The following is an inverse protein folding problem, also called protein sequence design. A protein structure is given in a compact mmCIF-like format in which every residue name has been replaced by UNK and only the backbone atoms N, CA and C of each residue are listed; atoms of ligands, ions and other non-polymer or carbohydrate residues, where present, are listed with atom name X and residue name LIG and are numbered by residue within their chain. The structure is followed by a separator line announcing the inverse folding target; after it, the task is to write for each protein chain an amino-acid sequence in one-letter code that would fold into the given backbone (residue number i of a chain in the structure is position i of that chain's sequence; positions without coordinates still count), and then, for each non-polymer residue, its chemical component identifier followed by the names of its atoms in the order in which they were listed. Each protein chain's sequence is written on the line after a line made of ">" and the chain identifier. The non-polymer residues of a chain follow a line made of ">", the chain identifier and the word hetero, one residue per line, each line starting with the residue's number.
data_IF_452717271884
#
_entry.id   IF_452717271884
#
_cell.length_a   1.000
_cell.length_b   1.000
_cell.length_c   1.000
_cell.angle_alpha   90.00
_cell.angle_beta   90.00
_cell.angle_gamma   90.00
#
_symmetry.space_group_name_H-M   'P 1'
#
loop_
_entity.id
_entity.type
_entity.pdbx_description
1 polymer ?
#
# COMPACT_ATOMS: atom_id res chain seq x y z
N UNK A 1 2.07 -10.53 18.66
CA UNK A 1 2.03 -10.14 17.39
C UNK A 1 2.60 -8.60 16.91
N UNK A 2 1.75 -7.80 17.19
CA UNK A 2 2.13 -6.50 17.23
C UNK A 2 3.80 -6.31 17.41
N UNK A 3 4.12 -6.38 19.38
CA UNK A 3 5.68 -6.58 19.41
C UNK A 3 6.81 -7.23 18.31
N UNK A 4 6.06 -7.92 17.41
CA UNK A 4 7.46 -8.88 16.63
C UNK A 4 7.36 -7.09 15.19
N UNK A 5 6.28 -6.58 14.87
CA UNK A 5 6.05 -6.03 13.89
C UNK A 5 7.46 -4.31 14.40
N UNK A 6 6.78 -3.98 15.62
CA UNK A 6 7.63 -3.63 16.30
C UNK A 6 8.60 -3.33 16.21
N UNK A 7 9.70 -4.38 16.65
CA UNK A 7 10.91 -4.77 16.59
C UNK A 7 11.57 -5.70 15.80
N UNK A 8 10.84 -5.46 14.25
CA UNK A 8 11.52 -6.36 12.89
C UNK A 8 12.84 -5.92 12.48
N UNK A 9 13.62 -4.81 13.05
CA UNK A 9 14.63 -4.40 12.67
C UNK A 9 15.47 -5.22 13.28
N UNK A 10 15.19 -5.64 14.78
CA UNK A 10 16.19 -7.12 15.52
C UNK A 10 16.36 -8.55 14.61
N UNK A 11 15.00 -8.57 13.81
CA UNK A 11 14.77 -9.82 13.13
C UNK A 11 15.43 -9.83 12.11
N UNK A 12 15.46 -8.87 11.70
CA UNK A 12 16.20 -8.54 10.22
C UNK A 12 17.87 -8.54 10.34
N UNK A 13 18.27 -7.96 11.36
CA UNK A 13 19.94 -8.03 11.77
C UNK A 13 20.94 -9.46 11.16
N UNK A 14 19.71 -10.56 10.99
CA UNK A 14 20.49 -11.75 10.73
C UNK A 14 21.19 -12.29 9.74
N UNK A 15 21.74 -13.46 9.24
CA UNK A 15 22.28 -14.02 8.31
C UNK A 15 21.58 -13.79 7.45
N UNK A 16 21.71 -14.32 5.32
CA UNK A 16 20.39 -13.76 4.94
C UNK A 16 19.20 -14.80 4.58
N UNK A 17 19.57 -16.02 5.51
CA UNK A 17 18.52 -17.35 5.51
C UNK A 17 17.54 -16.92 6.88
N UNK A 18 18.02 -16.17 7.22
CA UNK A 18 17.35 -15.95 8.71
C UNK A 18 16.42 -15.09 8.65
N UNK A 19 16.85 -14.04 7.78
CA UNK A 19 16.51 -13.03 7.18
C UNK A 19 15.03 -13.65 6.37
N UNK A 20 15.14 -13.97 5.87
CA UNK A 20 14.44 -14.90 4.55
C UNK A 20 13.06 -15.48 5.48
N UNK A 21 13.61 -15.95 6.39
CA UNK A 21 12.72 -17.47 6.81
C UNK A 21 11.88 -15.83 8.21
N UNK A 22 12.38 -15.12 8.71
CA UNK A 22 12.04 -13.81 9.53
C UNK A 22 11.32 -12.83 8.66
N UNK A 23 11.42 -12.81 7.17
CA UNK A 23 10.52 -11.98 6.56
C UNK A 23 9.09 -12.77 6.10
N UNK A 24 9.24 -14.09 6.17
CA UNK A 24 7.91 -14.71 6.04
C UNK A 24 7.01 -14.47 7.21
N UNK A 25 7.75 -14.65 8.49
CA UNK A 25 6.89 -14.50 9.71
C UNK A 25 6.45 -13.38 9.93
N UNK A 26 7.32 -11.81 9.77
CA UNK A 26 6.91 -10.53 9.58
C UNK A 26 5.76 -10.38 8.72
N UNK A 27 5.91 -11.50 7.50
CA UNK A 27 4.29 -11.19 6.13
C UNK A 27 2.99 -11.29 6.69
N UNK A 28 3.06 -12.91 7.98
CA UNK A 28 2.08 -13.31 8.74
C UNK A 28 1.24 -12.19 9.06
N UNK A 29 2.39 -11.90 10.14
CA UNK A 29 2.72 -10.60 11.26
C UNK A 29 1.54 -9.66 11.08
N UNK A 30 2.00 -8.93 9.92
CA UNK A 30 1.25 -7.92 9.34
C UNK A 30 0.09 -7.93 8.58
N UNK A 31 0.10 -9.25 8.05
CA UNK A 31 -1.44 -9.50 7.79
C UNK A 31 -2.11 -9.40 8.92
N UNK A 32 -2.01 -10.43 9.63
CA UNK A 32 -2.78 -10.16 10.79
C UNK A 32 -3.26 -9.15 11.38
N UNK A 33 -2.35 -7.93 11.43
CA UNK A 33 -1.97 -7.05 12.04
C UNK A 33 -3.22 -5.55 11.54
N UNK A 34 -3.51 -6.01 10.21
CA UNK A 34 -4.23 -5.19 9.07
C UNK A 34 -5.32 -5.80 8.97
N UNK A 35 -5.55 -7.37 8.69
CA UNK A 35 -6.94 -7.57 9.57
C UNK A 35 -7.64 -7.71 9.67
N UNK A 36 -7.15 -8.00 11.60
CA UNK A 36 -8.22 -7.87 12.74
C UNK A 36 -7.29 -6.58 13.42
N UNK A 37 -6.95 -5.95 13.03
CA UNK A 37 -6.84 -4.39 13.71
C UNK A 37 -7.30 -4.25 15.07
N UNK A 38 -8.17 -4.67 14.85
CA UNK A 38 -9.57 -4.25 16.33
C UNK A 38 -8.81 -4.96 17.48
N UNK A 39 -8.10 -5.90 17.42
CA UNK A 39 -7.38 -6.89 17.88
C UNK A 39 -5.99 -6.99 18.29
N UNK A 40 -5.54 -5.34 17.41
CA UNK A 40 -4.15 -4.95 18.11
C UNK A 40 -4.10 -4.22 18.77
N UNK A 41 -3.30 -4.16 20.04
CA UNK A 41 -3.21 -3.21 21.44
C UNK A 41 -2.79 -2.05 20.66
N UNK A 42 -1.76 -1.90 19.94
CA UNK A 42 -0.92 -0.42 19.53
C UNK A 42 -1.04 -0.65 17.97
N UNK A 43 -1.99 -0.20 17.18
CA UNK A 43 -2.35 0.12 15.95
C UNK A 43 -1.34 1.20 15.28
N UNK A 44 -1.11 1.87 15.99
CA UNK A 44 -0.51 3.21 16.29
C UNK A 44 1.06 2.97 15.92
N UNK A 45 1.52 2.14 17.07
CA UNK A 45 3.22 1.82 16.91
C UNK A 45 3.35 0.42 15.96
N UNK A 46 2.50 -0.41 15.48
CA UNK A 46 2.56 -1.59 14.76
C UNK A 46 2.56 -0.41 13.34
N UNK A 47 1.49 0.33 12.81
CA UNK A 47 1.53 1.02 11.48
C UNK A 47 3.21 1.91 11.69
N UNK A 48 3.56 2.88 12.62
CA UNK A 48 4.86 3.62 12.49
C UNK A 48 5.94 2.72 12.43
N UNK A 49 5.95 1.39 12.98
CA UNK A 49 7.10 0.39 12.52
C UNK A 49 6.87 -0.01 11.33
N UNK A 50 5.96 -0.74 10.66
CA UNK A 50 5.74 -1.05 9.12
C UNK A 50 6.27 -0.07 8.36
N UNK A 51 6.21 1.11 8.58
CA UNK A 51 6.25 2.51 7.81
C UNK A 51 7.61 3.22 7.92
N UNK A 52 8.41 2.26 8.66
CA UNK A 52 9.77 2.49 8.87
C UNK A 52 10.53 1.51 8.29
N UNK A 53 9.58 0.50 7.55
CA UNK A 53 10.83 -0.40 7.04
C UNK A 53 11.06 -0.51 5.64
N UNK A 54 12.74 -0.38 5.67
CA UNK A 54 13.36 -0.09 4.22
C UNK A 54 12.66 -1.74 2.93
N UNK A 55 12.39 -0.58 2.14
CA UNK A 55 11.73 -1.41 0.66
C UNK A 55 12.21 -2.65 0.25
N UNK A 56 13.85 -2.54 0.02
CA UNK A 56 14.91 -3.35 -0.10
C UNK A 56 15.10 -4.35 1.02
N UNK A 57 14.43 -4.07 2.46
CA UNK A 57 14.55 -5.50 3.10
C UNK A 57 13.76 -6.58 3.36
N UNK A 58 13.24 -6.28 2.16
CA UNK A 58 12.02 -7.48 2.10
C UNK A 58 11.88 -8.04 0.72
N UNK A 59 11.97 -9.21 0.19
CA UNK A 59 11.00 -9.78 -1.09
C UNK A 59 9.80 -9.08 -1.32
N UNK A 60 9.85 -8.56 -3.02
CA UNK A 60 8.77 -8.50 -3.20
C UNK A 60 7.42 -8.55 -3.49
N UNK A 61 7.47 -9.63 -2.97
CA UNK A 61 5.53 -10.52 -2.63
C UNK A 61 5.45 -9.96 -0.91
N UNK A 62 6.44 -10.15 -0.24
CA UNK A 62 6.03 -9.62 0.78
C UNK A 62 5.89 -7.86 1.59
N UNK A 63 6.56 -7.80 0.38
CA UNK A 63 6.58 -5.81 0.45
C UNK A 63 5.22 -5.42 0.31
N UNK A 64 4.64 -6.06 -1.28
CA UNK A 64 2.91 -5.89 -1.71
C UNK A 64 2.17 -5.89 -0.94
N UNK A 65 1.84 -6.98 0.03
CA UNK A 65 1.42 -7.12 1.30
C UNK A 65 1.53 -6.34 2.42
N UNK A 66 2.64 -6.19 2.38
CA UNK A 66 3.09 -5.22 3.49
C UNK A 66 2.31 -3.65 3.91
N UNK A 67 2.78 -3.28 2.31
CA UNK A 67 2.16 -1.91 1.90
C UNK A 67 0.51 -2.39 2.08
N UNK A 68 -0.50 -2.96 1.79
CA UNK A 68 -1.78 -3.17 1.72
C UNK A 68 -2.24 -3.41 3.25
N UNK A 69 -1.30 -4.09 4.11
CA UNK A 69 -1.55 -3.92 5.25
C UNK A 69 -1.34 -2.52 6.36
N UNK A 70 -0.49 -1.52 5.95
CA UNK A 70 -0.16 -0.35 6.07
C UNK A 70 -1.39 0.09 5.73
N UNK A 71 -1.89 0.12 4.68
CA UNK A 71 -3.35 0.88 4.17
C UNK A 71 -4.46 0.56 5.19
N UNK A 72 -4.43 -0.70 5.73
CA UNK A 72 -5.56 -1.52 6.56
C UNK A 72 -5.49 -0.51 7.72
N UNK A 73 -4.40 -0.88 8.65
CA UNK A 73 -4.42 0.22 9.23
C UNK A 73 -4.87 1.53 9.64
N UNK A 74 -4.25 2.16 8.23
CA UNK A 74 -4.50 3.81 8.44
C UNK A 74 -5.89 3.55 8.77
N UNK A 75 -6.71 2.88 7.80
CA UNK A 75 -7.90 2.72 7.72
C UNK A 75 -9.12 2.70 9.11
N UNK A 76 -8.52 1.81 9.67
CA UNK A 76 -8.73 1.47 11.18
C UNK A 76 -8.73 2.64 12.17
N UNK A 77 -7.23 3.25 12.01
CA UNK A 77 -7.09 4.21 12.88
C UNK A 77 -7.65 5.07 12.37
N UNK A 78 -7.62 5.62 11.13
CA UNK A 78 -8.50 6.70 11.05
C UNK A 78 -10.37 7.09 11.23
N UNK A 79 -10.42 5.66 11.43
CA UNK A 79 -12.13 5.49 11.38
C UNK A 79 -12.43 5.99 12.99
N UNK A 80 -11.21 5.20 13.73
CA UNK A 80 -11.60 5.19 15.26
C UNK A 80 -11.46 7.01 15.90
N UNK A 81 -10.58 7.75 15.06
CA UNK A 81 -10.60 8.79 15.20
C UNK A 81 -11.67 9.54 14.75
N UNK A 82 -12.17 9.76 13.56
CA UNK A 82 -13.09 10.36 13.47
C UNK A 82 -14.68 9.78 14.01
N UNK A 83 -14.51 8.79 14.69
CA UNK A 83 -15.84 8.27 15.67
C UNK A 83 -15.29 9.07 16.68
N UNK A 84 -14.75 9.31 17.20
CA UNK A 84 -14.21 10.08 18.37
C UNK A 84 -14.24 11.67 18.28
N UNK A 85 -14.24 12.06 16.55
CA UNK A 85 -13.90 13.66 16.35
C UNK A 85 -12.79 14.32 16.75
N UNK A 86 -11.85 13.16 16.96
CA UNK A 86 -10.20 13.56 17.29
C UNK A 86 -9.32 13.95 16.07
N UNK A 87 -9.86 15.28 15.17
CA UNK A 87 -9.35 15.68 14.45
C UNK A 87 -7.97 16.37 14.05
N UNK A 88 -7.24 16.53 15.61
CA UNK A 88 -5.69 16.35 15.90
C UNK A 88 -5.07 15.08 15.59
N UNK A 89 -5.55 14.41 16.04
CA UNK A 89 -4.60 12.31 15.20
C UNK A 89 -5.06 11.96 13.62
N UNK A 90 -6.63 12.47 13.22
CA UNK A 90 -7.03 12.72 11.94
C UNK A 90 -5.44 13.04 11.31
N UNK A 91 -5.44 14.71 11.39
CA UNK A 91 -4.20 15.66 10.67
C UNK A 91 -2.76 14.79 11.01
N UNK A 92 -2.56 14.15 11.93
CA UNK A 92 -1.30 13.51 12.53
C UNK A 92 -1.50 12.77 11.68
N UNK A 93 -2.27 11.80 11.73
CA UNK A 93 -2.35 10.23 11.06
C UNK A 93 -1.61 10.68 9.11
N UNK A 94 -2.42 11.24 8.33
CA UNK A 94 -2.06 11.97 7.15
C UNK A 94 -1.13 12.32 7.04
N UNK A 95 -0.20 13.14 7.92
CA UNK A 95 0.72 13.67 7.76
C UNK A 95 1.84 12.48 8.26
N UNK A 96 1.86 11.82 8.73
CA UNK A 96 2.41 10.32 9.42
C UNK A 96 2.45 9.60 7.83
N UNK A 97 1.24 9.36 7.27
CA UNK A 97 1.31 8.75 6.29
C UNK A 97 2.01 9.17 5.00
N UNK A 98 1.74 10.74 4.35
CA UNK A 98 2.13 11.19 3.85
C UNK A 98 3.26 11.61 3.85
N UNK A 99 4.43 11.46 4.89
CA UNK A 99 5.96 11.62 4.98
C UNK A 99 6.57 10.60 4.61
N UNK A 100 6.17 9.15 5.19
CA UNK A 100 6.56 7.69 5.56
C UNK A 100 6.49 6.98 3.89
N UNK A 101 5.34 7.05 3.11
CA UNK A 101 4.84 6.37 2.33
C UNK A 101 5.84 6.36 1.19
N UNK A 102 6.22 7.70 0.93
CA UNK A 102 6.59 7.93 -0.13
C UNK A 102 8.22 6.71 -0.93
N UNK A 103 8.64 6.57 0.41
CA UNK A 103 9.97 5.14 -0.16
C UNK A 103 9.48 4.13 -0.71
N UNK A 104 8.30 3.86 -0.03
CA UNK A 104 7.57 2.55 -0.97
C UNK A 104 7.72 3.05 -2.64
N UNK A 105 7.41 4.10 -2.91
CA UNK A 105 7.14 4.39 -4.56
C UNK A 105 8.69 3.84 -5.12
N UNK A 106 9.50 4.29 -4.61
CA UNK A 106 10.72 3.83 -5.16
C UNK A 106 11.36 2.25 -5.40
N UNK A 107 10.18 1.47 -5.01
CA UNK A 107 10.67 0.09 -4.81
C UNK A 107 10.92 -0.48 -6.21
N UNK A 108 11.57 -1.18 -6.32
CA UNK A 108 12.10 -2.03 -7.62
C UNK A 108 11.46 -3.32 -7.63
N UNK A 109 10.23 -3.49 -7.15
CA UNK A 109 9.11 -4.66 -7.16
C UNK A 109 8.16 -3.41 -7.25
N UNK A 110 7.48 -4.22 -8.89
CA UNK A 110 6.26 -2.79 -9.91
C UNK A 110 5.14 -3.31 -9.07
N UNK A 111 4.66 -4.51 -8.31
CA UNK A 111 3.65 -4.48 -7.48
C UNK A 111 3.76 -3.63 -6.08
N UNK A 112 4.46 -3.79 -5.41
CA UNK A 112 4.88 -2.90 -4.31
C UNK A 112 4.80 -1.63 -4.80
N UNK A 113 4.80 -0.77 -5.43
CA UNK A 113 5.26 0.23 -5.73
C UNK A 113 3.66 0.75 -5.93
N UNK A 114 3.22 0.04 -7.21
CA UNK A 114 1.67 0.49 -7.52
C UNK A 114 0.99 0.56 -6.75
N UNK A 115 0.83 -0.38 -5.44
CA UNK A 115 0.28 -0.65 -4.39
C UNK A 115 0.52 0.87 -3.01
N UNK A 116 1.91 1.29 -3.38
CA UNK A 116 1.95 2.74 -2.75
C UNK A 116 1.42 3.59 -3.25
N UNK A 117 1.78 3.57 -4.67
CA UNK A 117 1.56 5.24 -5.33
C UNK A 117 -0.07 5.31 -5.47
N UNK A 118 -0.82 4.06 -5.20
CA UNK A 118 -2.46 4.22 -4.75
C UNK A 118 -2.35 4.68 -3.86
N UNK A 119 -2.31 3.68 -2.93
CA UNK A 119 -2.33 4.23 -1.05
C UNK A 119 -1.89 5.63 -0.83
N UNK A 120 -0.75 5.97 -1.78
CA UNK A 120 -0.81 7.72 -1.42
C UNK A 120 -1.75 8.79 -2.50
N UNK A 121 -2.27 8.46 -3.41
CA UNK A 121 -3.52 8.87 -4.27
C UNK A 121 -4.51 9.07 -3.56
N UNK A 122 -4.92 7.93 -2.75
CA UNK A 122 -6.40 8.03 -1.89
C UNK A 122 -5.87 8.65 -1.06
N UNK A 123 -4.58 8.62 0.14
CA UNK A 123 -4.78 9.36 1.00
C UNK A 123 -4.48 10.91 0.82
N UNK A 124 -3.53 11.29 -0.75
CA UNK A 124 -4.15 12.68 -0.72
C UNK A 124 -5.12 13.39 -0.79
N UNK A 125 -6.35 12.48 -1.30
CA UNK A 125 -7.73 12.81 -2.11
C UNK A 125 -8.29 12.80 -0.49
N UNK A 126 -8.25 11.96 0.16
CA UNK A 126 -8.74 11.84 1.83
C UNK A 126 -8.12 13.03 2.43
N UNK A 127 -6.92 13.46 2.62
CA UNK A 127 -6.55 14.66 3.03
C UNK A 127 -7.21 16.01 2.96
N UNK A 128 -7.62 16.01 1.82
CA UNK A 128 -8.14 17.41 0.68
C UNK A 128 -9.61 16.97 1.33
N UNK A 129 -10.16 16.53 1.53
CA UNK A 129 -11.56 16.41 2.32
C UNK A 129 -11.11 16.52 3.81
N UNK A 130 -10.45 15.98 4.77
CA UNK A 130 -10.23 16.13 6.40
C UNK A 130 -9.80 17.51 6.33
N UNK A 131 -9.44 18.44 5.65
CA UNK A 131 -9.13 19.75 5.30
C UNK A 131 -10.56 20.57 5.21
N UNK A 132 -11.72 20.48 4.65
CA UNK A 132 -12.99 20.64 5.11
C UNK A 132 -14.08 19.92 5.90
N UNK A 133 -13.01 19.24 7.09
CA UNK A 133 -13.61 18.41 8.88
C UNK A 133 -14.78 17.40 7.31
N UNK A 134 -14.42 16.92 6.54
CA UNK A 134 -15.62 15.91 6.16
C UNK A 134 -14.86 14.55 6.33
N UNK A 135 -15.35 13.87 7.18
CA UNK A 135 -15.26 12.51 7.54
C UNK A 135 -15.29 11.50 5.97
N UNK A 136 -14.21 10.31 5.90
CA UNK A 136 -14.13 9.68 4.79
C UNK A 136 -13.61 8.03 5.13
N UNK A 137 -13.68 7.80 6.37
CA UNK A 137 -13.61 6.97 7.08
C UNK A 137 -14.45 5.44 6.67
N UNK A 138 -15.34 5.75 6.53
CA UNK A 138 -16.48 5.05 5.58
C UNK A 138 -16.63 4.21 4.21
N UNK A 139 -15.77 5.20 3.83
CA UNK A 139 -15.92 4.76 2.42
C UNK A 139 -14.29 4.76 2.41
N UNK A 140 -13.62 5.23 2.87
CA UNK A 140 -12.19 4.29 2.99
C UNK A 140 -12.16 2.51 3.49
N UNK A 141 -13.30 2.54 4.51
CA UNK A 141 -13.41 0.90 5.14
C UNK A 141 -14.12 0.36 4.02
N UNK A 142 -14.81 0.59 2.61
CA UNK A 142 -15.49 -0.09 1.88
C UNK A 142 -14.40 -0.49 0.44
N UNK A 143 -13.19 0.31 0.98
CA UNK A 143 -12.38 -0.22 -0.46
C UNK A 143 -11.47 -1.35 0.43
N UNK A 144 -11.58 -1.72 1.10
CA UNK A 144 -11.36 -3.25 1.73
C UNK A 144 -11.99 -3.68 2.03
N UNK A 145 -13.21 -3.67 1.93
CA UNK A 145 -14.41 -4.79 1.98
C UNK A 145 -14.59 -5.73 0.95
N UNK A 146 -14.62 -7.01 1.50
CA UNK A 146 -14.53 -7.82 0.35
C UNK A 146 -13.41 -8.67 -0.09
N UNK A 147 -13.03 -9.81 -0.75
CA UNK A 147 -11.72 -10.11 -1.46
C UNK A 147 -11.65 -9.97 -2.34
N UNK A 148 -10.05 -8.94 -3.03
CA UNK A 148 -9.49 -8.61 -3.99
C UNK A 148 -9.33 -9.83 -4.77
N UNK A 149 -9.74 -10.47 -5.50
CA UNK A 149 -9.40 -11.82 -6.15
C UNK A 149 -8.66 -10.97 -7.77
N UNK A 150 -7.31 -12.12 -7.73
CA UNK A 150 -6.50 -11.65 -8.52
C UNK A 150 -7.36 -11.36 -9.66
N UNK A 151 -7.23 -9.97 -10.67
CA UNK A 151 -7.78 -10.39 -12.27
C UNK A 151 -7.33 -11.50 -12.90
N UNK A 152 -7.77 -12.54 -13.55
CA UNK A 152 -7.16 -13.85 -13.99
C UNK A 152 -6.82 -13.56 -15.36
N UNK A 153 -5.34 -14.15 -15.48
CA UNK A 153 -5.15 -14.15 -16.67
C UNK A 153 -6.10 -13.64 -18.10
N UNK A 154 -6.88 -14.74 -18.35
CA UNK A 154 -7.61 -14.88 -18.90
C UNK A 154 -8.52 -13.43 -19.41
N UNK A 155 -9.22 -12.56 -17.76
CA UNK A 155 -10.01 -11.44 -18.18
C UNK A 155 -9.11 -10.69 -18.60
N UNK A 156 -7.66 -10.55 -17.69
CA UNK A 156 -6.58 -9.37 -17.94
C UNK A 156 -6.08 -9.26 -19.84
N UNK A 157 -6.28 -10.96 -20.34
CA UNK A 157 -6.37 -10.69 -21.87
C UNK A 157 -7.21 -9.86 -22.53
N UNK A 158 -8.17 -9.84 -21.97
CA UNK A 158 -9.39 -8.84 -22.54
C UNK A 158 -9.63 -7.64 -22.36
N UNK A 159 -8.77 -7.19 -21.67
CA UNK A 159 -8.47 -5.46 -21.41
C UNK A 159 -8.09 -4.60 -22.73
N UNK A 160 -8.83 -4.31 -23.48
CA UNK A 160 -8.25 -3.41 -24.49
C UNK A 160 -7.08 -2.07 -24.28
N UNK A 161 -6.00 -2.17 -25.02
CA UNK A 161 -4.82 -1.46 -24.65
C UNK A 161 -5.73 0.34 -25.32
N UNK A 162 -5.27 0.82 -23.96
CA UNK A 162 -6.26 2.32 -24.45
C UNK A 162 -5.39 2.98 -25.06
N UNK A 163 -6.26 4.24 -25.25
CA UNK A 163 -5.92 5.10 -26.93
C UNK A 163 -4.95 5.80 -26.58
N UNK A 164 -3.89 6.65 -27.31
CA UNK A 164 -2.98 7.12 -27.34
C UNK A 164 -3.26 8.44 -26.50
N UNK A 165 -4.40 9.04 -26.97
CA UNK A 165 -5.33 10.60 -26.38
C UNK A 165 -5.70 10.26 -24.73
N UNK A 166 -6.29 9.32 -24.03
CA UNK A 166 -5.63 8.40 -22.91
C UNK A 166 -4.46 8.11 -22.01
N UNK A 167 -3.40 7.82 -22.42
CA UNK A 167 -2.47 7.83 -22.44
C UNK A 167 -1.75 8.91 -21.73
N UNK A 168 -1.82 10.39 -22.62
CA UNK A 168 -1.27 11.38 -22.41
C UNK A 168 -1.82 11.97 -21.50
N UNK A 169 -3.20 11.94 -21.22
CA UNK A 169 -4.04 12.69 -19.63
C UNK A 169 -3.11 11.87 -18.32
N UNK A 170 -3.29 10.24 -18.61
CA UNK A 170 -2.50 9.37 -17.65
C UNK A 170 -1.45 9.88 -17.11
N UNK A 171 -0.70 10.30 -18.12
CA UNK A 171 1.17 10.67 -18.36
C UNK A 171 1.04 11.92 -17.71
N UNK A 172 0.30 13.05 -17.28
CA UNK A 172 0.16 14.08 -17.08
C UNK A 172 -0.19 13.67 -15.69
N UNK A 173 -1.18 12.94 -14.92
CA UNK A 173 -1.31 12.39 -13.23
C UNK A 173 -0.40 11.90 -12.78
N UNK A 174 0.53 10.95 -13.32
CA UNK A 174 1.52 10.40 -13.16
C UNK A 174 2.97 11.12 -12.97
N UNK A 175 3.04 12.18 -14.26
CA UNK A 175 4.23 13.11 -14.36
C UNK A 175 4.08 14.04 -12.61
N UNK A 176 2.65 14.35 -12.26
CA UNK A 176 2.44 14.92 -10.70
C UNK A 176 2.67 14.26 -9.53
N UNK A 177 2.67 12.59 -10.37
CA UNK A 177 2.84 11.80 -8.89
C UNK A 177 4.34 11.32 -8.83
N UNK A 178 4.97 11.87 -9.64
CA UNK A 178 6.57 11.16 -10.42
C UNK A 178 6.75 9.91 -10.05
N UNK A 179 5.54 8.62 -10.38
CA UNK A 179 5.71 7.62 -10.92
C UNK A 179 5.84 7.27 -12.41
N UNK A 180 7.07 6.56 -12.61
CA UNK A 180 7.36 6.25 -14.53
C UNK A 180 5.80 5.51 -14.39
N UNK A 181 5.06 5.47 -15.91
CA UNK A 181 4.31 4.63 -16.48
C UNK A 181 4.82 3.83 -17.31
N UNK A 182 3.82 2.70 -17.97
CA UNK A 182 4.94 2.12 -18.58
C UNK A 182 3.84 2.22 -19.76
N UNK A 183 5.21 2.55 -20.64
CA UNK A 183 4.51 3.02 -22.55
C UNK A 183 3.96 2.27 -23.06
N UNK A 184 2.94 2.77 -23.66
CA UNK A 184 2.25 2.08 -24.41
C UNK A 184 2.69 0.76 -25.36
N UNK A 185 3.88 0.94 -26.14
CA UNK A 185 4.87 -0.04 -26.64
C UNK A 185 5.29 -1.31 -25.48
N UNK A 186 5.61 -1.08 -24.31
CA UNK A 186 5.64 -1.91 -23.39
C UNK A 186 4.38 -2.65 -23.00
N UNK A 187 3.50 -1.98 -22.82
CA UNK A 187 2.10 -2.60 -22.20
C UNK A 187 1.35 -3.61 -23.54
N UNK A 188 2.23 -2.81 -24.61
CA UNK A 188 1.71 -4.06 -25.57
C UNK A 188 2.67 -5.43 -25.57
N UNK A 189 4.44 -4.91 -25.24
CA UNK A 189 5.51 -6.44 -25.29
C UNK A 189 4.44 -7.36 -23.84
N UNK A 190 4.37 -6.75 -23.19
CA UNK A 190 3.78 -7.48 -21.84
C UNK A 190 2.26 -8.40 -22.67
N UNK A 191 1.62 -7.66 -23.21
CA UNK A 191 0.12 -8.61 -23.97
C UNK A 191 0.98 -9.92 -24.69
N UNK A 192 1.89 -9.29 -25.28
CA UNK A 192 2.50 -10.13 -26.30
C UNK A 192 2.65 -11.50 -25.17
N UNK A 193 3.66 -10.81 -24.18
CA UNK A 193 4.74 -12.26 -23.29
C UNK A 193 3.43 -13.49 -22.72
N UNK A 194 2.20 -12.41 -22.24
CA UNK A 194 1.28 -12.94 -21.47
C UNK A 194 0.36 -14.09 -22.66
N UNK A 195 0.34 -14.01 -23.87
CA UNK A 195 -0.10 -14.91 -24.99
C UNK A 195 0.52 -16.01 -25.84
N UNK A 196 1.93 -16.29 -25.17
CA UNK A 196 2.67 -17.59 -25.48
C UNK A 196 2.14 -18.45 -24.26
N UNK A 197 1.79 -20.06 -24.50
CA UNK A 197 1.50 -20.91 -23.96
C UNK A 197 2.49 -20.95 -22.67
#
# INVERSE_FOLDING_TARGET
>A
MALLVENAYVLLAGSAQQRSNMCEVLLAVAWICGEYSQHVRNQRGVLESMLKTKPSAMPGHILSVHVQNIGKLYCSLMSQAEDEDDWDQIDSLDNLMLSKLPQFKFSEHLEAQKRACNLMTIIRIIESHHRQRQKMGAELQKLYDGELIPVATKAQQKVPVPEEKIYGRWNQYTAIMGVPCMEPAEFRKMKMAQKTP
#
